data_IF_893631250184
#
_entry.id   IF_893631250184
#
_cell.length_a   1.000
_cell.length_b   1.000
_cell.length_c   1.000
_cell.angle_alpha   90.00
_cell.angle_beta   90.00
_cell.angle_gamma   90.00
#
_symmetry.space_group_name_H-M   'P 1'
#
loop_
_entity.id
_entity.type
_entity.pdbx_description
1 polymer ?
#
# COMPACT_ATOMS: atom_id res chain seq x y z
N UNK A 1 1.45 45.34 -24.03
CA UNK A 1 -0.31 44.92 -23.67
C UNK A 1 -0.51 44.13 -24.49
N UNK A 2 -0.63 42.60 -24.56
CA UNK A 2 -0.97 41.56 -25.07
C UNK A 2 -1.59 40.42 -24.05
N UNK A 3 -2.71 40.08 -23.76
CA UNK A 3 -3.09 39.40 -22.32
C UNK A 3 -3.97 38.27 -23.20
N UNK A 4 -3.29 36.79 -23.25
CA UNK A 4 -3.74 35.86 -23.90
C UNK A 4 -4.10 35.17 -22.78
N UNK A 5 -5.69 35.25 -22.39
CA UNK A 5 -6.40 34.02 -21.41
C UNK A 5 -6.04 32.90 -21.73
N UNK A 6 -5.17 31.98 -21.74
CA UNK A 6 -4.90 31.01 -21.63
C UNK A 6 -6.11 30.16 -20.72
N UNK A 7 -7.73 30.10 -20.72
CA UNK A 7 -8.84 29.30 -20.99
C UNK A 7 -8.48 28.04 -21.22
N UNK A 8 -8.04 26.98 -19.80
CA UNK A 8 -8.12 25.62 -20.14
C UNK A 8 -9.34 24.90 -20.72
N UNK A 9 -9.95 24.90 -21.85
CA UNK A 9 -11.57 24.85 -21.85
C UNK A 9 -11.24 22.71 -20.83
N UNK A 10 -11.65 22.50 -20.09
CA UNK A 10 -11.81 21.09 -19.23
C UNK A 10 -12.72 20.58 -19.95
N UNK A 11 -11.89 20.21 -21.01
CA UNK A 11 -12.76 19.13 -21.98
C UNK A 11 -13.42 17.72 -21.16
N UNK A 12 -14.87 17.88 -21.31
CA UNK A 12 -14.81 16.75 -20.01
C UNK A 12 -14.89 15.43 -20.69
N UNK A 13 -13.84 14.72 -19.80
CA UNK A 13 -13.45 13.52 -19.68
C UNK A 13 -14.38 12.42 -20.00
N UNK A 14 -15.52 12.25 -20.76
CA UNK A 14 -16.34 11.49 -20.93
C UNK A 14 -16.19 9.92 -20.55
N UNK A 15 -14.87 9.50 -21.11
CA UNK A 15 -14.20 8.54 -20.71
C UNK A 15 -13.95 8.09 -19.66
N UNK A 16 -13.68 8.62 -18.62
CA UNK A 16 -13.53 8.75 -17.33
C UNK A 16 -14.55 8.14 -16.74
N UNK A 17 -15.49 8.89 -17.04
CA UNK A 17 -17.39 9.00 -16.35
C UNK A 17 -17.86 7.65 -17.18
N UNK A 18 -17.74 7.27 -18.21
CA UNK A 18 -18.26 5.61 -18.65
C UNK A 18 -17.35 4.67 -17.80
N UNK A 19 -15.77 4.97 -17.80
CA UNK A 19 -15.29 3.77 -16.68
C UNK A 19 -15.55 3.46 -15.36
N UNK A 20 -16.10 4.80 -14.63
CA UNK A 20 -17.08 4.55 -13.78
C UNK A 20 -18.08 3.97 -13.44
N UNK A 21 -18.95 4.19 -14.39
CA UNK A 21 -20.24 3.73 -14.62
C UNK A 21 -20.25 2.11 -15.00
N UNK A 22 -19.54 1.81 -15.78
CA UNK A 22 -19.34 0.49 -16.04
C UNK A 22 -18.67 -0.45 -14.46
N UNK A 23 -18.09 0.19 -14.10
CA UNK A 23 -17.04 -0.25 -12.99
C UNK A 23 -18.26 -0.41 -11.56
N UNK A 24 -19.16 0.65 -11.90
CA UNK A 24 -20.30 0.46 -10.35
C UNK A 24 -21.31 -0.64 -11.18
N UNK A 25 -21.80 -0.82 -12.18
CA UNK A 25 -22.70 -1.87 -13.27
C UNK A 25 -21.77 -3.06 -12.80
N UNK A 26 -20.94 -3.42 -12.57
CA UNK A 26 -20.25 -4.71 -12.45
C UNK A 26 -20.15 -5.16 -11.26
N UNK A 27 -20.14 -4.04 -9.99
CA UNK A 27 -20.64 -4.48 -8.71
C UNK A 27 -21.57 -4.71 -8.00
N UNK A 28 -22.13 -4.04 -8.58
CA UNK A 28 -24.09 -4.18 -8.35
C UNK A 28 -24.54 -5.54 -9.10
N UNK A 29 -23.27 -5.91 -9.85
CA UNK A 29 -24.40 -7.28 -10.73
C UNK A 29 -23.28 -8.51 -10.16
N UNK A 30 -22.27 -8.26 -9.54
CA UNK A 30 -21.17 -9.02 -8.52
C UNK A 30 -21.94 -9.24 -7.24
N UNK A 31 -22.52 -8.30 -6.73
CA UNK A 31 -23.60 -8.03 -5.19
C UNK A 31 -24.44 -8.74 -5.33
N UNK A 32 -25.07 -9.09 -6.47
CA UNK A 32 -26.33 -9.98 -6.90
C UNK A 32 -25.98 -11.49 -7.19
N UNK A 33 -24.92 -11.43 -7.74
CA UNK A 33 -24.69 -12.74 -7.81
C UNK A 33 -24.33 -13.18 -5.95
N UNK A 34 -23.60 -12.44 -5.58
CA UNK A 34 -23.26 -13.04 -3.53
C UNK A 34 -24.56 -13.35 -3.42
N UNK A 35 -25.32 -12.70 -3.31
CA UNK A 35 -27.13 -12.39 -2.62
C UNK A 35 -27.54 -13.80 -3.11
N UNK A 36 -27.10 -14.96 -3.96
CA UNK A 36 -27.81 -15.88 -4.71
C UNK A 36 -29.92 -15.73 -4.86
N UNK A 37 -29.63 -14.32 -5.89
CA UNK A 37 -30.70 -14.11 -6.03
C UNK A 37 -30.92 -14.60 -7.47
N UNK A 38 -31.90 -15.10 -7.39
CA UNK A 38 -32.65 -15.33 -9.38
C UNK A 38 -32.46 -14.52 -10.32
N UNK A 39 -31.43 -14.93 -11.25
CA UNK A 39 -31.09 -14.06 -12.23
C UNK A 39 -29.85 -13.58 -11.99
N UNK A 40 -29.02 -13.79 -10.65
CA UNK A 40 -27.68 -13.66 -10.34
C UNK A 40 -26.73 -13.51 -11.60
N UNK A 41 -26.81 -14.87 -11.89
CA UNK A 41 -25.64 -15.22 -13.50
C UNK A 41 -25.89 -14.70 -14.09
N UNK A 42 -27.10 -14.26 -14.93
CA UNK A 42 -27.12 -13.59 -15.91
C UNK A 42 -26.68 -12.44 -15.78
N UNK A 43 -27.73 -11.68 -14.85
CA UNK A 43 -27.04 -9.93 -14.52
C UNK A 43 -25.61 -9.85 -14.63
N UNK A 44 -24.71 -11.07 -13.94
CA UNK A 44 -23.39 -11.03 -13.99
C UNK A 44 -22.58 -11.22 -14.75
N UNK A 45 -22.97 -11.85 -15.97
CA UNK A 45 -22.07 -12.20 -17.17
C UNK A 45 -22.48 -10.87 -18.38
N UNK A 46 -23.99 -10.41 -18.05
CA UNK A 46 -24.05 -9.12 -18.69
C UNK A 46 -23.40 -7.26 -18.45
N UNK A 47 -22.79 -7.84 -17.10
CA UNK A 47 -21.93 -6.65 -16.29
C UNK A 47 -20.87 -7.01 -16.96
N UNK A 48 -20.11 -8.01 -17.02
CA UNK A 48 -18.94 -8.73 -17.02
C UNK A 48 -18.58 -8.07 -18.69
N UNK A 49 -19.72 -8.69 -19.94
CA UNK A 49 -19.75 -8.34 -21.16
C UNK A 49 -19.68 -6.67 -21.02
N UNK A 50 -20.15 -6.09 -20.23
CA UNK A 50 -20.30 -4.96 -20.88
C UNK A 50 -18.92 -4.01 -20.24
N UNK A 51 -18.20 -4.32 -19.21
CA UNK A 51 -17.10 -4.35 -18.77
C UNK A 51 -16.08 -4.29 -19.29
N UNK A 52 -15.64 -5.52 -20.59
CA UNK A 52 -15.42 -6.30 -21.17
C UNK A 52 -15.36 -5.41 -22.82
N UNK A 53 -16.12 -5.07 -23.23
CA UNK A 53 -16.58 -4.30 -23.90
C UNK A 53 -15.55 -2.81 -24.26
N UNK A 54 -15.57 -2.19 -22.68
CA UNK A 54 -15.49 -1.03 -22.60
C UNK A 54 -14.18 -0.65 -22.24
N UNK A 55 -13.24 -2.05 -21.51
CA UNK A 55 -12.08 -2.07 -21.28
C UNK A 55 -11.81 -2.34 -22.72
N UNK A 56 -11.50 -3.25 -23.63
CA UNK A 56 -11.65 -3.36 -25.06
C UNK A 56 -11.51 -1.92 -25.90
N UNK A 57 -12.52 -1.15 -26.15
CA UNK A 57 -12.25 0.49 -26.52
C UNK A 57 -11.21 1.05 -25.61
N UNK A 58 -11.25 1.20 -24.68
CA UNK A 58 -10.15 1.87 -23.95
C UNK A 58 -8.70 1.69 -23.88
N UNK A 59 -8.63 0.56 -24.66
CA UNK A 59 -7.36 0.27 -24.86
C UNK A 59 -6.64 0.39 -26.07
N UNK A 60 -7.85 1.01 -26.93
CA UNK A 60 -7.72 1.55 -28.01
C UNK A 60 -7.40 3.00 -27.86
N UNK A 61 -7.92 3.76 -26.93
CA UNK A 61 -7.98 5.16 -26.46
C UNK A 61 -6.65 5.92 -25.42
N UNK A 62 -6.05 4.47 -25.23
CA UNK A 62 -5.00 4.73 -24.04
C UNK A 62 -3.97 5.23 -25.07
N UNK A 63 -3.50 5.26 -26.41
CA UNK A 63 -2.82 6.03 -27.15
C UNK A 63 -2.72 7.57 -27.10
N UNK A 64 -3.77 8.51 -26.19
CA UNK A 64 -3.92 9.71 -26.55
C UNK A 64 -3.68 10.63 -25.39
N UNK A 65 -3.83 9.97 -24.88
CA UNK A 65 -4.25 10.68 -23.12
C UNK A 65 -3.18 10.37 -22.18
N UNK A 66 -2.12 9.81 -22.34
CA UNK A 66 -1.08 10.27 -21.59
C UNK A 66 -1.06 11.97 -21.24
N UNK A 67 -1.92 12.41 -20.10
CA UNK A 67 -1.59 13.55 -19.34
C UNK A 67 -0.07 13.50 -19.29
N UNK A 68 0.58 14.10 -19.39
CA UNK A 68 2.56 13.71 -18.64
C UNK A 68 1.95 14.74 -17.38
N UNK A 69 1.72 14.18 -16.46
CA UNK A 69 1.84 14.14 -15.10
C UNK A 69 3.17 15.04 -14.92
N UNK A 70 2.64 16.90 -14.82
CA UNK A 70 3.68 17.86 -14.55
C UNK A 70 4.29 17.87 -13.22
N UNK A 71 5.16 16.75 -13.32
CA UNK A 71 6.18 16.86 -12.30
C UNK A 71 6.92 17.82 -11.84
N UNK A 72 7.19 18.42 -13.14
CA UNK A 72 7.50 19.88 -12.73
C UNK A 72 7.21 21.08 -11.55
N UNK A 73 6.23 20.92 -11.54
CA UNK A 73 5.74 21.71 -10.52
C UNK A 73 6.18 21.16 -9.46
N UNK A 74 6.06 19.79 -9.14
CA UNK A 74 6.31 19.79 -8.02
C UNK A 74 7.99 19.83 -7.46
N UNK A 75 8.78 19.21 -8.43
CA UNK A 75 10.19 19.17 -8.67
C UNK A 75 10.54 20.34 -10.03
N UNK A 76 10.71 21.89 -9.51
CA UNK A 76 11.29 22.39 -10.62
C UNK A 76 12.65 21.99 -11.09
N UNK A 77 13.12 21.40 -10.17
CA UNK A 77 14.72 20.59 -10.68
C UNK A 77 14.29 19.99 -12.18
N UNK A 78 13.32 19.29 -12.59
CA UNK A 78 13.41 18.48 -13.61
C UNK A 78 12.34 19.40 -14.77
N UNK A 79 11.94 20.47 -13.91
CA UNK A 79 11.50 21.41 -15.76
C UNK A 79 12.74 21.72 -16.91
N UNK A 80 12.46 20.85 -17.84
CA UNK A 80 13.25 20.75 -19.40
C UNK A 80 12.54 22.14 -20.15
N UNK A 81 12.18 22.85 -19.48
CA UNK A 81 11.61 24.37 -20.92
C UNK A 81 12.79 25.52 -20.01
N UNK A 82 13.95 25.18 -20.42
CA UNK A 82 15.40 26.05 -20.74
C UNK A 82 16.56 25.35 -21.13
N UNK A 83 16.47 24.56 -21.35
CA UNK A 83 17.96 24.17 -21.98
C UNK A 83 18.15 24.06 -23.21
N UNK A 84 18.41 24.27 -24.44
CA UNK A 84 17.89 24.00 -25.44
C UNK A 84 20.07 23.62 -25.48
N UNK A 85 19.79 22.48 -26.31
CA UNK A 85 20.89 21.55 -25.79
C UNK A 85 21.12 22.01 -27.46
N UNK A 86 21.83 23.09 -27.46
CA UNK A 86 23.11 23.22 -27.98
C UNK A 86 23.98 22.59 -26.70
N UNK A 87 24.42 21.93 -27.46
CA UNK A 87 26.18 22.12 -26.78
C UNK A 87 27.00 23.07 -26.33
N UNK A 88 26.68 24.34 -25.85
CA UNK A 88 27.55 25.28 -25.42
C UNK A 88 28.08 24.61 -24.28
N UNK A 89 29.30 24.20 -24.90
CA UNK A 89 30.50 24.02 -23.41
C UNK A 89 30.14 25.28 -23.50
N UNK A 90 29.71 26.19 -22.46
CA UNK A 90 30.38 26.72 -21.74
C UNK A 90 31.18 26.61 -20.47
N UNK A 91 32.54 26.48 -21.54
CA UNK A 91 33.87 25.75 -20.08
C UNK A 91 34.12 27.20 -19.47
N UNK A 92 33.22 27.02 -18.77
CA UNK A 92 33.47 28.18 -17.05
C UNK A 92 34.94 27.48 -16.66
N UNK A 93 35.89 27.92 -16.53
CA UNK A 93 37.24 28.21 -16.51
C UNK A 93 37.26 27.22 -14.86
N UNK A 94 36.85 26.44 -14.40
CA UNK A 94 37.19 25.49 -13.33
C UNK A 94 38.12 24.74 -13.50
N UNK A 95 39.22 24.71 -12.70
CA UNK A 95 40.91 23.91 -12.65
C UNK A 95 40.02 22.40 -12.59
N UNK A 96 41.23 21.52 -13.77
CA UNK A 96 40.45 20.09 -13.48
C UNK A 96 40.66 19.72 -12.24
N UNK A 97 41.01 19.80 -11.05
CA UNK A 97 40.98 19.88 -9.87
C UNK A 97 40.18 19.95 -9.12
N UNK A 98 39.40 20.81 -9.61
CA UNK A 98 37.67 20.86 -8.61
C UNK A 98 36.64 19.75 -9.10
N UNK A 99 36.53 19.41 -10.68
CA UNK A 99 36.33 18.06 -11.06
C UNK A 99 36.52 17.05 -10.46
N UNK A 100 38.00 16.54 -9.91
CA UNK A 100 38.64 15.64 -9.38
C UNK A 100 37.90 15.68 -7.92
N UNK A 101 37.74 16.61 -6.89
CA UNK A 101 37.11 16.68 -6.24
C UNK A 101 35.88 16.42 -5.68
N UNK A 102 35.22 16.87 -6.69
CA UNK A 102 33.63 16.29 -7.13
C UNK A 102 33.87 14.79 -6.80
N UNK A 103 34.31 14.47 -7.66
CA UNK A 103 34.04 13.06 -7.90
C UNK A 103 34.63 11.87 -6.69
N UNK A 104 35.89 12.34 -6.10
CA UNK A 104 36.31 11.10 -4.64
C UNK A 104 35.13 11.89 -4.12
N UNK A 105 34.17 13.17 -3.45
CA UNK A 105 33.03 13.37 -2.69
C UNK A 105 31.97 12.50 -2.90
N UNK A 106 31.85 12.20 -4.45
CA UNK A 106 30.48 11.40 -4.58
C UNK A 106 31.08 9.91 -4.57
N UNK A 107 32.35 9.27 -4.56
CA UNK A 107 32.87 8.11 -4.13
C UNK A 107 32.49 7.72 -3.15
N UNK A 108 33.13 9.11 -1.98
CA UNK A 108 33.27 8.32 -0.60
C UNK A 108 31.82 8.63 -0.32
N UNK A 109 30.49 9.63 -0.75
CA UNK A 109 29.48 9.22 0.04
C UNK A 109 28.64 8.34 -0.55
N UNK A 110 28.71 7.58 -1.42
CA UNK A 110 28.73 6.73 -2.01
C UNK A 110 28.72 5.35 -1.51
N UNK A 111 30.56 5.89 -0.99
CA UNK A 111 31.00 3.99 -0.16
C UNK A 111 30.46 4.12 1.07
N UNK A 112 30.48 5.40 2.02
CA UNK A 112 29.40 5.30 3.19
C UNK A 112 28.22 5.06 3.20
N UNK A 113 27.40 5.03 2.00
CA UNK A 113 26.20 4.61 1.77
C UNK A 113 25.58 3.35 1.82
N UNK A 114 27.06 2.62 0.82
CA UNK A 114 26.91 1.01 1.03
C UNK A 114 26.94 0.60 2.36
N UNK A 115 27.85 1.13 2.93
CA UNK A 115 28.31 0.59 4.70
C UNK A 115 27.43 0.75 5.08
N UNK A 116 26.34 1.97 5.28
CA UNK A 116 25.56 2.06 5.75
C UNK A 116 23.95 1.26 5.30
N UNK A 117 23.88 1.00 4.82
CA UNK A 117 22.84 -0.09 3.54
C UNK A 117 23.23 -1.42 4.33
N UNK A 118 24.39 -2.07 4.31
CA UNK A 118 24.73 -3.70 4.65
C UNK A 118 24.90 -3.40 6.21
N UNK A 119 24.81 -2.52 6.92
CA UNK A 119 24.47 -2.11 8.50
C UNK A 119 23.18 -1.98 8.88
N UNK A 120 22.29 -1.65 7.89
CA UNK A 120 20.93 -1.58 8.09
C UNK A 120 20.12 -3.25 7.67
N UNK A 121 20.91 -3.69 6.90
CA UNK A 121 20.44 -5.15 6.33
C UNK A 121 21.05 -6.03 7.93
N UNK A 122 22.11 -5.67 8.01
CA UNK A 122 22.64 -6.68 9.51
C UNK A 122 21.39 -6.54 10.60
N UNK A 123 21.40 -4.92 10.52
CA UNK A 123 20.22 -4.98 12.07
C UNK A 123 18.78 -5.32 11.28
N UNK A 124 18.46 -5.59 10.34
CA UNK A 124 17.45 -6.29 9.99
C UNK A 124 17.22 -7.39 9.87
N UNK A 125 18.55 -8.25 9.96
CA UNK A 125 18.77 -9.90 10.01
C UNK A 125 18.35 -9.73 11.56
N UNK A 126 19.36 -9.08 12.20
CA UNK A 126 19.37 -9.95 13.69
C UNK A 126 18.17 -9.25 14.41
N UNK A 127 17.06 -8.37 14.34
CA UNK A 127 15.68 -7.72 14.19
C UNK A 127 14.71 -9.24 14.23
N UNK A 128 15.07 -9.81 12.87
CA UNK A 128 13.96 -10.86 12.49
C UNK A 128 14.01 -12.19 13.20
N UNK A 129 15.45 -12.06 13.77
CA UNK A 129 16.03 -13.55 14.33
C UNK A 129 15.53 -13.51 16.00
N UNK A 130 15.41 -12.10 16.47
CA UNK A 130 15.09 -11.35 17.49
C UNK A 130 13.47 -12.18 17.71
N UNK A 131 12.62 -11.28 16.55
CA UNK A 131 11.18 -11.48 16.19
C UNK A 131 10.89 -12.85 16.46
N UNK A 132 11.44 -13.96 15.61
CA UNK A 132 11.21 -15.28 15.62
C UNK A 132 11.62 -16.21 17.14
N UNK A 133 12.30 -15.47 17.62
CA UNK A 133 12.73 -15.88 19.66
C UNK A 133 11.78 -15.71 20.31
N UNK A 134 11.22 -14.30 19.91
CA UNK A 134 10.15 -13.39 21.15
C UNK A 134 8.44 -14.21 20.72
N UNK A 135 8.50 -14.83 19.43
CA UNK A 135 7.28 -15.54 18.89
C UNK A 135 7.33 -16.75 19.30
N UNK A 136 8.27 -17.83 19.69
CA UNK A 136 8.28 -18.87 20.07
C UNK A 136 7.97 -18.84 21.84
N UNK A 137 8.53 -17.76 22.44
CA UNK A 137 7.95 -17.51 24.02
C UNK A 137 6.82 -16.66 23.79
N UNK A 138 6.30 -16.18 23.10
CA UNK A 138 4.92 -15.62 23.36
C UNK A 138 4.04 -16.75 22.80
N UNK A 139 4.47 -17.70 22.15
CA UNK A 139 3.57 -18.77 22.31
C UNK A 139 3.27 -19.70 23.17
N UNK A 140 4.87 -20.10 24.29
CA UNK A 140 4.50 -21.38 24.53
C UNK A 140 4.20 -20.71 25.96
N UNK A 141 4.80 -19.17 26.26
CA UNK A 141 3.80 -18.54 27.34
C UNK A 141 2.39 -18.29 27.09
N UNK A 142 1.62 -17.91 26.68
CA UNK A 142 0.17 -17.57 26.20
C UNK A 142 -0.83 -19.27 26.65
N UNK A 143 0.12 -20.28 26.02
CA UNK A 143 -0.38 -21.26 25.77
C UNK A 143 -0.09 -22.12 27.46
N UNK A 144 0.77 -21.59 27.99
CA UNK A 144 0.83 -21.73 29.96
C UNK A 144 -0.14 -20.78 30.73
N UNK A 145 -0.55 -19.59 29.85
CA UNK A 145 -1.02 -18.93 30.67
C UNK A 145 -2.31 -19.47 30.18
N UNK A 146 -3.22 -19.73 29.03
CA UNK A 146 -4.29 -20.53 29.07
C UNK A 146 -4.71 -21.63 29.77
N UNK A 147 -3.31 -22.76 30.30
CA UNK A 147 -3.95 -23.67 31.36
C UNK A 147 -3.80 -23.41 32.33
N UNK A 148 -3.18 -22.06 32.78
CA UNK A 148 -3.12 -21.86 34.24
C UNK A 148 -4.69 -20.87 34.70
N UNK A 149 -5.26 -20.61 33.48
CA UNK A 149 -6.78 -19.93 33.76
C UNK A 149 -7.75 -20.88 33.61
N UNK A 150 -7.72 -22.31 33.05
CA UNK A 150 -8.17 -23.36 32.78
C UNK A 150 -8.26 -24.17 33.99
N UNK A 151 -7.19 -24.26 35.06
CA UNK A 151 -7.09 -24.82 36.14
C UNK A 151 -7.63 -24.11 37.15
N UNK A 152 -7.50 -22.39 37.11
CA UNK A 152 -8.05 -21.60 37.87
C UNK A 152 -9.65 -21.38 37.83
N UNK A 153 -10.24 -21.48 36.86
CA UNK A 153 -11.98 -21.83 36.30
C UNK A 153 -11.92 -23.14 36.73
N UNK A 154 -10.98 -24.33 36.78
CA UNK A 154 -11.58 -25.46 37.60
C UNK A 154 -11.96 -25.44 38.96
N UNK A 155 -10.73 -24.88 39.46
CA UNK A 155 -10.77 -24.52 40.77
C UNK A 155 -12.17 -23.90 41.92
N UNK A 156 -12.29 -22.91 41.24
CA UNK A 156 -13.00 -21.99 41.43
C UNK A 156 -14.72 -22.74 41.13
N UNK A 157 -14.98 -23.80 39.85
CA UNK A 157 -15.83 -24.66 39.86
C UNK A 157 -16.11 -25.13 41.00
N UNK A 158 -14.97 -26.10 41.09
CA UNK A 158 -15.02 -26.98 42.23
C UNK A 158 -15.49 -26.08 43.63
N UNK A 159 -15.08 -25.24 43.60
CA UNK A 159 -15.19 -24.49 45.05
C UNK A 159 -16.66 -23.71 45.40
N UNK A 160 -17.31 -23.60 44.21
CA UNK A 160 -18.52 -22.79 43.98
C UNK A 160 -19.35 -24.22 44.51
N UNK A 161 -19.53 -25.69 43.70
CA UNK A 161 -20.29 -26.32 44.32
C UNK A 161 -19.95 -27.17 45.59
N UNK A 162 -18.41 -26.94 46.30
CA UNK A 162 -18.35 -27.27 47.42
C UNK A 162 -19.49 -26.49 48.41
N UNK A 163 -19.62 -24.95 48.38
CA UNK A 163 -20.35 -24.17 49.03
C UNK A 163 -21.58 -24.62 48.99
N UNK A 164 -22.44 -24.72 47.95
CA UNK A 164 -23.73 -25.44 47.55
C UNK A 164 -23.95 -26.48 48.38
N UNK A 165 -22.91 -27.53 48.58
CA UNK A 165 -23.63 -28.76 49.21
C UNK A 165 -23.26 -28.46 50.50
N UNK A 166 -22.20 -27.94 51.36
CA UNK A 166 -22.59 -26.96 52.66
C UNK A 166 -24.03 -26.65 53.12
N UNK A 167 -24.31 -25.78 52.03
CA UNK A 167 -25.73 -25.18 51.93
C UNK A 167 -26.76 -26.45 52.31
N UNK A 168 -26.47 -27.20 51.54
CA UNK A 168 -27.73 -28.39 51.69
C UNK A 168 -27.78 -29.01 52.55
N UNK A 169 -26.19 -29.42 53.15
CA UNK A 169 -26.40 -30.07 54.95
C UNK A 169 -26.62 -28.88 56.01
N UNK A 170 -26.73 -27.95 55.63
CA UNK A 170 -27.17 -26.57 56.38
C UNK A 170 -28.33 -26.95 57.34
N UNK A 171 -29.38 -27.09 55.62
CA UNK A 171 -30.77 -26.68 55.56
C UNK A 171 -31.50 -28.18 56.43
N UNK A 172 -30.57 -29.20 56.40
CA UNK A 172 -31.30 -30.62 57.22
C UNK A 172 -31.68 -31.18 58.45
N UNK A 173 -30.51 -30.19 58.92
CA UNK A 173 -31.50 -30.14 60.77
C UNK A 173 -32.05 -29.14 61.14
#
# INVERSE_FOLDING_TARGET
MENINNTTEKKFDFINFFYGLGAAIILVAAMFKFLGWNLGDVLFIIGLTTEAIIFLISAFDWKYNKKEYEWDKVFPQLNKNEIPISIDVELLEGTQEQQIRKIIESLTTLHSSVVSLNTATRKLNESIAKIDKNFDVISETTSLYEKELNTLKDKIARANYSLRDFDNFAVKD
#
